data_IF_358322693448
#
_entry.id   IF_358322693448
#
_cell.length_a   1.000
_cell.length_b   1.000
_cell.length_c   1.000
_cell.angle_alpha   90.00
_cell.angle_beta   90.00
_cell.angle_gamma   90.00
#
_symmetry.space_group_name_H-M   'P 1'
#
loop_
_entity.id
_entity.type
_entity.pdbx_description
1 polymer ?
#
# COMPACT_ATOMS: atom_id res chain seq x y z
N UNK A 1 -6.31 -8.78 -14.94
CA UNK A 1 -7.23 -8.02 -14.45
C UNK A 1 -5.88 -7.06 -13.83
N UNK A 2 -6.41 -5.46 -14.19
CA UNK A 2 -5.58 -4.58 -14.03
C UNK A 2 -5.25 -4.14 -12.67
N UNK A 3 -4.23 -3.96 -12.21
CA UNK A 3 -3.87 -3.67 -10.49
C UNK A 3 -3.45 -2.07 -10.29
N UNK A 4 -4.35 -1.21 -9.61
CA UNK A 4 -4.25 0.36 -9.49
C UNK A 4 -3.63 0.22 -8.06
N UNK A 5 -2.82 1.41 -7.62
CA UNK A 5 -2.32 1.89 -7.26
C UNK A 5 -2.90 3.06 -5.99
N UNK A 6 -2.47 3.00 -4.74
CA UNK A 6 -2.45 4.34 -4.41
C UNK A 6 -0.94 4.86 -4.20
N UNK A 7 -1.01 6.55 -4.68
CA UNK A 7 -0.06 7.35 -5.15
C UNK A 7 0.40 8.30 -4.63
N UNK A 8 1.09 9.17 -4.19
CA UNK A 8 1.40 10.14 -3.61
C UNK A 8 0.77 11.41 -5.16
N UNK A 9 0.23 12.28 -4.53
CA UNK A 9 -0.65 13.42 -5.59
C UNK A 9 0.92 14.28 -6.31
N UNK A 10 2.09 14.00 -6.02
CA UNK A 10 2.59 14.47 -6.60
C UNK A 10 3.26 13.97 -7.67
N UNK A 11 3.36 12.68 -7.72
CA UNK A 11 3.57 11.94 -8.77
C UNK A 11 2.32 12.07 -10.49
N UNK A 12 1.40 12.58 -9.97
CA UNK A 12 0.30 13.10 -10.96
C UNK A 12 0.92 14.06 -11.90
N UNK A 13 2.07 14.83 -11.31
CA UNK A 13 2.72 15.91 -12.43
C UNK A 13 3.65 15.16 -13.10
N UNK A 14 4.36 14.40 -13.35
CA UNK A 14 4.79 13.35 -13.93
C UNK A 14 4.23 13.53 -15.33
N UNK A 15 4.79 13.91 -16.13
CA UNK A 15 4.42 13.49 -17.98
C UNK A 15 4.60 12.04 -18.40
N UNK A 16 3.77 11.52 -19.26
CA UNK A 16 3.87 10.16 -19.15
C UNK A 16 3.41 9.15 -18.49
N UNK A 17 3.39 9.29 -17.39
CA UNK A 17 3.50 8.73 -16.06
C UNK A 17 2.26 8.19 -15.72
N UNK A 18 1.79 9.31 -15.76
CA UNK A 18 0.18 9.77 -15.34
C UNK A 18 -1.01 9.08 -16.36
N UNK A 19 -0.75 9.45 -17.20
CA UNK A 19 -1.60 8.92 -18.61
C UNK A 19 -1.74 7.32 -18.21
N UNK A 20 -0.30 6.37 -17.84
CA UNK A 20 -0.02 5.32 -17.82
C UNK A 20 -0.99 4.74 -16.07
N UNK A 21 -0.50 5.53 -15.33
CA UNK A 21 -1.21 5.06 -13.87
C UNK A 21 -3.10 5.43 -14.12
N UNK A 22 -3.51 6.64 -14.95
CA UNK A 22 -5.26 6.76 -14.91
C UNK A 22 -5.92 5.49 -15.70
N UNK A 23 -4.59 4.88 -16.21
CA UNK A 23 -5.08 3.44 -17.39
C UNK A 23 -5.60 2.58 -16.53
N UNK A 24 -4.59 2.39 -15.34
CA UNK A 24 -4.47 1.34 -14.32
C UNK A 24 -5.09 1.72 -13.55
N UNK A 25 -6.56 3.17 -13.52
CA UNK A 25 -7.29 3.21 -12.58
C UNK A 25 -6.53 3.03 -10.38
N UNK A 26 -5.38 4.04 -11.39
CA UNK A 26 -4.35 4.29 -9.83
C UNK A 26 -5.11 5.80 -9.23
N UNK A 27 -4.53 6.05 -8.07
CA UNK A 27 -5.51 6.80 -7.45
C UNK A 27 -4.52 7.84 -6.45
N UNK A 28 -4.69 9.23 -7.19
CA UNK A 28 -3.55 9.77 -6.53
C UNK A 28 -4.05 10.57 -5.49
N UNK A 29 -3.13 10.27 -4.00
CA UNK A 29 -3.57 10.77 -2.31
C UNK A 29 -2.94 11.98 -2.29
N UNK A 30 -3.40 13.24 -1.77
CA UNK A 30 -3.02 14.22 -1.18
C UNK A 30 -2.51 14.37 0.17
N UNK A 31 -1.92 13.79 0.80
CA UNK A 31 -1.38 13.46 2.32
C UNK A 31 -1.55 14.59 3.45
N UNK A 32 -1.48 15.53 2.69
CA UNK A 32 -1.38 16.75 3.50
C UNK A 32 -2.97 17.77 4.00
N UNK A 33 -3.73 16.48 3.27
CA UNK A 33 -5.42 16.98 3.05
C UNK A 33 -6.22 15.90 3.34
N UNK A 34 -6.48 16.27 5.00
CA UNK A 34 -7.61 15.20 5.19
C UNK A 34 -8.96 15.09 4.47
N UNK A 35 -9.39 16.16 3.70
CA UNK A 35 -10.59 16.53 3.04
C UNK A 35 -9.86 15.09 1.59
N UNK A 36 -9.19 15.66 1.17
CA UNK A 36 -8.96 15.37 -0.52
C UNK A 36 -8.33 13.49 -0.10
N UNK A 37 -7.55 13.05 1.06
CA UNK A 37 -7.20 11.67 1.47
C UNK A 37 -8.46 11.00 1.41
N UNK A 38 -9.26 11.70 2.03
CA UNK A 38 -10.82 11.16 2.27
C UNK A 38 -11.31 10.76 1.25
N UNK A 39 -11.39 11.61 0.04
CA UNK A 39 -11.91 11.43 -1.56
C UNK A 39 -10.84 10.68 -2.68
N UNK A 40 -9.89 10.53 -1.96
CA UNK A 40 -9.12 9.63 -2.93
C UNK A 40 -9.45 8.36 -1.97
N UNK A 41 -9.45 8.01 -1.10
CA UNK A 41 -10.36 6.63 -0.32
C UNK A 41 -11.30 6.29 -1.01
N UNK A 42 -12.54 7.10 -1.14
CA UNK A 42 -13.77 7.29 -1.75
C UNK A 42 -13.80 6.73 -3.21
N UNK A 43 -12.95 6.99 -3.73
CA UNK A 43 -12.36 6.99 -5.55
C UNK A 43 -11.92 5.19 -5.39
N UNK A 44 -10.70 5.05 -4.57
CA UNK A 44 -10.08 3.59 -4.26
C UNK A 44 -11.35 2.34 -3.79
N UNK A 45 -12.17 2.66 -3.15
CA UNK A 45 -13.30 1.97 -2.92
C UNK A 45 -14.50 1.86 -3.91
N UNK A 46 -14.46 3.11 -5.01
CA UNK A 46 -15.37 2.89 -6.34
C UNK A 46 -14.88 1.52 -7.26
N UNK A 47 -13.06 1.62 -7.25
CA UNK A 47 -12.29 0.90 -8.18
C UNK A 47 -12.43 -0.42 -7.74
N UNK A 48 -12.50 -0.92 -6.42
CA UNK A 48 -12.56 -2.08 -5.56
C UNK A 48 -14.04 -2.64 -6.47
N UNK A 49 -15.19 -1.80 -5.98
CA UNK A 49 -16.50 -2.41 -6.39
C UNK A 49 -16.66 -2.08 -7.52
N UNK A 50 -15.69 -1.77 -8.55
CA UNK A 50 -16.04 -1.95 -9.92
C UNK A 50 -15.04 -3.54 -10.74
N UNK A 51 -14.64 -4.39 -9.62
CA UNK A 51 -13.67 -5.00 -9.87
C UNK A 51 -12.10 -5.22 -10.25
N UNK A 52 -11.67 -3.86 -9.55
CA UNK A 52 -9.97 -3.61 -10.15
C UNK A 52 -9.96 -3.77 -8.72
N UNK A 53 -8.35 -4.52 -8.28
CA UNK A 53 -7.63 -4.73 -7.38
C UNK A 53 -7.06 -3.61 -7.22
N UNK A 54 -6.45 -3.12 -5.90
CA UNK A 54 -5.73 -2.09 -5.51
C UNK A 54 -4.50 -2.48 -4.67
N UNK A 55 -3.11 -1.86 -4.70
CA UNK A 55 -2.26 -1.66 -4.03
C UNK A 55 -2.12 -0.80 -2.82
N UNK A 56 -2.11 -0.77 -2.25
CA UNK A 56 -1.33 0.31 -0.73
C UNK A 56 -0.56 -0.21 -0.06
N UNK A 57 0.42 0.72 0.47
CA UNK A 57 1.44 0.75 1.03
C UNK A 57 1.29 1.39 2.54
N UNK A 58 0.96 0.53 3.67
CA UNK A 58 0.08 1.17 4.48
C UNK A 58 0.70 1.80 5.31
N UNK A 59 2.63 1.78 5.83
CA UNK A 59 3.28 2.80 5.79
C UNK A 59 3.11 4.50 6.04
N UNK A 60 2.83 4.39 4.61
CA UNK A 60 2.20 5.88 3.56
C UNK A 60 3.63 6.32 3.64
N UNK A 61 5.02 5.60 3.49
CA UNK A 61 6.44 6.19 3.14
C UNK A 61 7.34 4.99 2.91
N UNK A 62 8.63 5.48 2.35
CA UNK A 62 9.40 4.40 1.93
C UNK A 62 10.19 3.77 3.69
N UNK A 63 9.99 2.42 3.71
CA UNK A 63 10.88 2.11 4.62
C UNK A 63 12.70 2.08 4.09
N UNK A 64 13.33 3.16 4.77
CA UNK A 64 14.92 3.35 4.53
C UNK A 64 15.90 2.20 5.12
N UNK A 65 15.55 1.52 5.46
CA UNK A 65 15.96 -0.11 6.08
C UNK A 65 15.51 -1.06 6.37
N UNK A 66 15.90 -1.97 7.11
CA UNK A 66 15.26 -2.91 7.86
C UNK A 66 13.53 -3.06 8.45
N UNK A 67 13.66 -1.88 9.35
CA UNK A 67 12.54 -1.59 10.62
C UNK A 67 11.73 -1.03 9.35
N UNK A 68 10.26 -1.57 9.73
CA UNK A 68 9.15 -1.20 9.10
C UNK A 68 8.73 -0.22 10.18
N UNK A 69 7.89 0.94 9.60
CA UNK A 69 7.14 1.88 10.26
C UNK A 69 5.83 1.16 10.50
N UNK A 70 5.10 1.97 11.26
CA UNK A 70 3.77 1.35 11.79
C UNK A 70 2.92 1.39 10.68
N UNK A 71 1.92 0.82 10.75
CA UNK A 71 0.49 0.61 9.67
C UNK A 71 -0.63 1.42 10.07
N UNK A 72 -0.58 2.23 9.40
CA UNK A 72 -1.74 3.79 9.27
C UNK A 72 -3.39 3.05 8.76
N UNK A 73 -3.94 3.05 10.40
CA UNK A 73 -5.07 2.66 10.25
C UNK A 73 -6.39 2.78 9.34
N UNK A 74 -6.08 4.52 8.47
CA UNK A 74 -6.85 4.71 7.78
C UNK A 74 -6.82 4.19 6.29
N UNK A 75 -5.11 3.14 5.69
CA UNK A 75 -5.06 2.21 4.51
C UNK A 75 -6.06 1.43 4.47
N UNK A 76 -6.59 0.59 5.81
CA UNK A 76 -7.46 -0.22 5.37
C UNK A 76 -9.49 -0.19 5.45
N UNK A 77 -9.21 1.25 5.15
CA UNK A 77 -10.36 1.73 5.01
C UNK A 77 -11.02 1.33 3.59
N UNK A 78 -10.20 1.28 3.25
CA UNK A 78 -9.96 0.59 1.13
C UNK A 78 -10.89 -0.73 1.11
N UNK A 79 -10.08 -1.57 2.05
CA UNK A 79 -10.76 -3.12 1.86
C UNK A 79 -12.10 -2.97 2.63
N UNK A 80 -12.04 -2.15 4.13
CA UNK A 80 -13.16 -2.83 5.12
C UNK A 80 -14.14 -2.00 4.56
N UNK A 81 -14.16 -0.65 3.77
CA UNK A 81 -15.34 -0.24 3.16
C UNK A 81 -15.97 -0.77 1.74
N UNK A 82 -15.15 -1.30 0.98
CA UNK A 82 -15.33 -2.16 0.42
C UNK A 82 -16.01 -3.67 0.28
N UNK A 83 -15.78 -4.04 1.99
CA UNK A 83 -15.46 -5.86 2.06
C UNK A 83 -14.94 -6.61 1.26
N UNK A 84 -13.59 -6.10 0.63
CA UNK A 84 -12.91 -6.69 -0.05
C UNK A 84 -11.73 -7.32 0.57
N UNK A 85 -11.43 -8.64 0.43
CA UNK A 85 -9.88 -9.13 0.76
C UNK A 85 -8.77 -8.80 1.24
N UNK A 86 -7.81 -8.97 2.05
CA UNK A 86 -6.36 -8.54 1.99
C UNK A 86 -5.42 -9.35 2.07
N UNK A 87 -4.44 -9.41 0.49
CA UNK A 87 -3.97 -10.22 0.60
C UNK A 87 -2.51 -8.97 0.82
N UNK A 88 -1.69 -9.49 2.33
CA UNK A 88 -0.72 -9.23 2.50
C UNK A 88 0.73 -9.95 1.96
N UNK A 89 1.40 -8.73 1.59
CA UNK A 89 2.72 -8.60 0.46
C UNK A 89 3.72 -8.20 1.55
N UNK A 90 5.08 -8.88 1.91
CA UNK A 90 6.16 -8.73 2.59
C UNK A 90 7.29 -8.54 1.32
N UNK A 91 7.88 -7.24 1.25
CA UNK A 91 9.00 -6.75 0.11
C UNK A 91 10.08 -6.55 1.17
N UNK A 92 11.10 -7.60 0.81
CA UNK A 92 11.90 -7.28 2.05
C UNK A 92 13.33 -7.21 0.64
N UNK A 93 14.03 -6.20 0.88
CA UNK A 93 15.76 -5.75 0.53
C UNK A 93 15.19 -4.57 -0.38
N UNK A 94 14.23 -4.08 -0.81
CA UNK A 94 14.08 -2.99 -2.05
C UNK A 94 14.87 -1.84 -1.86
N UNK A 95 15.07 -1.58 -0.25
CA UNK A 95 15.77 -0.08 0.13
C UNK A 95 17.09 -0.18 0.33
N UNK A 96 17.80 -1.27 -0.07
CA UNK A 96 19.36 -1.72 -0.69
C UNK A 96 19.48 -1.20 -2.19
N UNK A 97 18.66 -1.39 -2.77
CA UNK A 97 18.55 -1.28 -4.53
C UNK A 97 18.53 0.97 -4.12
N UNK A 98 17.90 1.61 -3.64
CA UNK A 98 17.67 2.67 -3.77
C UNK A 98 17.99 3.58 -2.66
N UNK A 99 18.43 3.31 -1.29
CA UNK A 99 18.46 4.37 -0.09
C UNK A 99 19.93 4.10 0.10
N UNK A 100 20.19 2.88 -0.43
CA UNK A 100 22.03 3.02 0.16
C UNK A 100 22.90 3.52 -0.88
N UNK A 101 22.35 4.11 -2.03
CA UNK A 101 23.21 5.15 -2.68
C UNK A 101 22.70 6.89 -2.41
N UNK A 102 23.87 8.02 -2.47
CA UNK A 102 23.70 9.65 -2.28
C UNK A 102 22.57 9.71 -3.31
N UNK A 103 20.89 9.09 -2.97
CA UNK A 103 20.20 9.25 -4.06
C UNK A 103 20.18 9.59 -5.44
N UNK A 104 21.28 9.36 -5.64
CA UNK A 104 21.04 9.43 -7.27
C UNK A 104 21.22 7.84 -8.62
N UNK A 105 21.65 6.60 -7.76
CA UNK A 105 21.91 5.96 -8.86
C UNK A 105 20.97 4.42 -8.01
N UNK A 106 20.33 3.20 -8.86
CA UNK A 106 19.74 2.48 -8.77
C UNK A 106 21.51 1.04 -8.71
N UNK A 107 21.18 0.21 -7.73
CA UNK A 107 21.91 -0.64 -7.41
C UNK A 107 21.53 -2.03 -8.13
N UNK A 108 22.22 -2.69 -8.16
CA UNK A 108 22.13 -4.32 -8.25
C UNK A 108 21.99 -4.78 -6.74
N UNK A 109 20.80 -5.63 -6.95
CA UNK A 109 20.24 -6.12 -5.70
C UNK A 109 18.83 -7.35 -5.64
N UNK A 110 19.07 -8.06 -4.58
CA UNK A 110 18.11 -9.05 -4.72
C UNK A 110 17.03 -8.60 -3.51
N UNK A 111 15.68 -8.43 -4.21
CA UNK A 111 14.41 -7.89 -3.39
C UNK A 111 13.47 -9.30 -3.32
N UNK A 112 13.44 -9.93 -2.19
CA UNK A 112 12.44 -11.32 -1.91
C UNK A 112 10.96 -10.37 -1.83
N UNK A 113 10.07 -11.36 -2.35
CA UNK A 113 8.67 -10.80 -2.54
C UNK A 113 7.94 -11.87 -2.10
N UNK A 114 7.48 -11.98 -0.87
CA UNK A 114 6.26 -12.82 -0.42
C UNK A 114 4.54 -12.40 -0.50
N UNK A 115 3.97 -13.60 -0.94
CA UNK A 115 2.59 -13.34 -1.15
C UNK A 115 2.27 -14.16 0.03
N UNK A 116 1.30 -13.63 0.83
CA UNK A 116 0.66 -14.06 2.16
C UNK A 116 -0.74 -14.74 1.85
N UNK A 117 -1.87 -15.11 2.78
CA UNK A 117 -2.71 -16.32 2.82
C UNK A 117 -3.38 -14.83 2.60
N UNK A 118 -4.52 -14.92 2.18
CA UNK A 118 -5.78 -14.12 2.08
C UNK A 118 -6.28 -13.74 3.27
N UNK A 119 -6.61 -12.38 3.51
CA UNK A 119 -7.28 -12.44 4.92
C UNK A 119 -8.36 -11.49 5.14
N UNK A 120 -10.15 -11.99 4.88
CA UNK A 120 -10.93 -11.53 4.59
C UNK A 120 -11.52 -10.66 5.53
N UNK A 121 -12.36 -9.47 4.83
CA UNK A 121 -12.58 -8.20 5.56
C UNK A 121 -14.04 -8.40 6.23
N UNK A 122 -14.61 -9.13 5.60
CA UNK A 122 -15.96 -8.86 5.36
C UNK A 122 -16.79 -9.89 6.57
N UNK A 123 -17.66 -9.34 7.19
CA UNK A 123 -18.09 -9.87 8.62
C UNK A 123 -17.55 -9.46 9.95
N UNK A 124 -16.20 -9.09 9.94
CA UNK A 124 -15.47 -8.41 10.98
C UNK A 124 -16.13 -7.89 12.33
N UNK A 125 -16.35 -7.99 13.43
CA UNK A 125 -16.83 -7.09 14.70
C UNK A 125 -15.56 -6.27 14.51
N UNK A 126 -16.62 -4.62 15.59
CA UNK A 126 -15.68 -3.51 15.47
C UNK A 126 -14.27 -3.47 16.41
N UNK A 127 -14.14 -4.93 17.01
CA UNK A 127 -12.60 -5.12 17.93
C UNK A 127 -12.18 -5.79 16.35
N UNK A 128 -12.19 -6.26 15.84
CA UNK A 128 -11.52 -6.70 14.82
C UNK A 128 -10.96 -6.14 14.08
N UNK A 129 -12.04 -4.91 13.42
CA UNK A 129 -11.20 -3.73 12.70
C UNK A 129 -11.15 -3.18 13.18
N UNK A 130 -10.62 -2.52 14.63
CA UNK A 130 -9.53 -1.73 15.37
C UNK A 130 -8.11 -2.83 15.26
N UNK A 131 -8.10 -3.85 15.42
CA UNK A 131 -6.94 -4.70 15.47
C UNK A 131 -6.39 -5.15 14.60
N UNK A 132 -7.06 -5.20 12.92
CA UNK A 132 -6.69 -5.37 11.72
C UNK A 132 -5.37 -5.23 11.26
N UNK A 133 -4.93 -3.82 11.26
CA UNK A 133 -3.62 -3.15 11.24
C UNK A 133 -2.60 -3.90 11.68
N UNK A 134 -2.73 -3.60 12.86
CA UNK A 134 -1.44 -5.04 13.89
C UNK A 134 -1.65 -6.10 13.42
N UNK A 135 -2.68 -7.38 13.11
CA UNK A 135 -2.99 -8.14 12.57
C UNK A 135 -1.88 -8.17 11.46
N UNK A 136 -2.25 -7.80 10.48
CA UNK A 136 -1.62 -7.86 9.01
C UNK A 136 -0.06 -6.88 9.50
N UNK A 137 0.09 -6.50 9.72
CA UNK A 137 1.40 -6.19 10.04
C UNK A 137 2.51 -6.76 10.49
N UNK A 138 1.80 -7.64 11.33
CA UNK A 138 2.59 -9.00 11.84
C UNK A 138 2.60 -9.82 10.80
N UNK A 139 1.73 -10.14 10.24
CA UNK A 139 1.57 -11.06 9.08
C UNK A 139 3.00 -10.86 8.48
N UNK A 140 3.25 -9.79 7.65
CA UNK A 140 4.09 -8.96 6.77
C UNK A 140 5.69 -8.75 7.25
N UNK A 141 5.42 -8.86 8.55
CA UNK A 141 6.65 -8.74 9.88
C UNK A 141 7.21 -10.42 10.03
N UNK A 142 6.28 -10.98 9.65
CA UNK A 142 7.24 -12.60 9.88
C UNK A 142 7.92 -13.16 8.62
N UNK A 143 8.27 -12.69 7.33
CA UNK A 143 9.22 -12.76 6.43
C UNK A 143 10.14 -11.58 6.61
N UNK A 144 10.25 -10.59 7.46
CA UNK A 144 11.15 -9.93 7.00
C UNK A 144 12.24 -10.57 7.85
N UNK A 145 13.94 -10.13 7.98
CA UNK A 145 14.98 -10.40 9.12
C UNK A 145 14.42 -10.20 10.15
N UNK A 146 14.44 -10.74 11.73
CA UNK A 146 15.11 -10.47 12.85
C UNK A 146 15.60 -9.32 13.46
N UNK A 147 15.13 -8.39 13.74
CA UNK A 147 15.47 -6.80 13.96
C UNK A 147 16.22 -6.44 15.55
#
# INVERSE_FOLDING_TARGET
NLIGFISKIEVEKIPLVTGWMNAMHCVFMDRLSIRKSGEAIIKGIKNLKAGFSMVIFPEGTRSKGTKMAEFKAGSFKLATKSKCPIIPITINGSYKIMEHGNGSWIKKGTVDFYIHKMVETNGLSKEELEELPAKIQEIVASKLPEQ
#
